data_IF_133624512059
#
_entry.id   IF_133624512059
#
_cell.length_a   1.000
_cell.length_b   1.000
_cell.length_c   1.000
_cell.angle_alpha   90.00
_cell.angle_beta   90.00
_cell.angle_gamma   90.00
#
_symmetry.space_group_name_H-M   'P 1'
#
loop_
_entity.id
_entity.type
_entity.pdbx_description
1 polymer ?
#
# COMPACT_ATOMS: atom_id res chain seq x y z
N UNK A 1 62.91 17.29 -13.44
CA UNK A 1 62.43 16.03 -12.30
C UNK A 1 61.18 17.30 -11.68
N UNK A 2 60.06 16.60 -11.77
CA UNK A 2 59.05 17.61 -10.70
C UNK A 2 59.30 16.83 -9.23
N UNK A 3 59.26 17.69 -8.17
CA UNK A 3 59.23 17.33 -6.83
C UNK A 3 57.98 16.68 -6.30
N UNK A 4 58.33 15.64 -5.83
CA UNK A 4 57.02 14.19 -5.42
C UNK A 4 56.03 15.43 -4.58
N UNK A 5 56.06 16.94 -4.07
CA UNK A 5 55.33 17.67 -3.55
C UNK A 5 54.36 17.94 -4.56
N UNK A 6 54.71 18.54 -5.67
CA UNK A 6 54.34 19.33 -6.55
C UNK A 6 53.15 18.20 -7.66
N UNK A 7 53.73 17.04 -7.68
CA UNK A 7 52.67 15.92 -7.91
C UNK A 7 51.10 16.17 -7.17
N UNK A 8 51.38 16.29 -5.96
CA UNK A 8 50.43 15.60 -5.08
C UNK A 8 49.50 17.02 -5.12
N UNK A 9 49.72 18.26 -5.12
CA UNK A 9 49.03 19.48 -4.92
C UNK A 9 48.07 19.20 -6.89
N UNK A 10 48.45 18.89 -7.51
CA UNK A 10 48.11 18.66 -8.96
C UNK A 10 47.00 17.51 -9.11
N UNK A 11 47.18 16.55 -8.13
CA UNK A 11 46.01 15.60 -8.31
C UNK A 11 45.35 16.06 -7.28
N UNK A 12 45.45 16.88 -5.80
CA UNK A 12 44.41 16.89 -5.08
C UNK A 12 43.64 18.29 -5.98
N UNK A 13 44.30 18.76 -6.53
CA UNK A 13 43.80 20.05 -7.50
C UNK A 13 42.42 19.86 -8.68
N UNK A 14 43.02 18.77 -9.37
CA UNK A 14 42.28 18.03 -9.96
C UNK A 14 40.88 16.69 -9.55
N UNK A 15 41.18 16.25 -8.48
CA UNK A 15 40.01 15.86 -7.26
C UNK A 15 39.25 16.66 -6.68
N UNK A 16 39.31 17.67 -6.29
CA UNK A 16 38.44 19.10 -5.82
C UNK A 16 37.56 19.86 -7.18
N UNK A 17 38.34 19.74 -8.02
CA UNK A 17 37.59 20.42 -9.61
C UNK A 17 36.35 18.85 -10.14
N UNK A 18 36.88 18.33 -9.94
CA UNK A 18 35.75 16.89 -10.33
C UNK A 18 35.09 17.04 -9.48
N UNK A 19 35.09 17.19 -8.29
CA UNK A 19 33.70 16.91 -7.18
C UNK A 19 33.13 17.93 -7.68
N UNK A 20 33.38 19.39 -7.66
CA UNK A 20 32.34 20.57 -7.77
C UNK A 20 31.94 20.18 -9.24
N UNK A 21 32.32 19.69 -10.25
CA UNK A 21 31.34 19.64 -11.67
C UNK A 21 30.57 18.61 -11.45
N UNK A 22 30.90 17.56 -10.61
CA UNK A 22 29.42 16.05 -10.03
C UNK A 22 28.32 17.23 -9.24
N UNK A 23 28.64 18.25 -8.55
CA UNK A 23 28.14 18.76 -7.49
C UNK A 23 27.14 19.77 -8.25
N UNK A 24 27.43 20.33 -9.61
CA UNK A 24 27.44 21.10 -10.69
C UNK A 24 26.12 19.99 -11.04
N UNK A 25 26.67 19.84 -11.75
CA UNK A 25 26.08 18.00 -12.84
C UNK A 25 24.29 18.04 -12.15
N UNK A 26 24.59 17.08 -10.92
CA UNK A 26 23.79 17.21 -10.22
C UNK A 26 22.78 18.28 -10.20
N UNK A 27 22.93 19.13 -10.08
CA UNK A 27 22.26 20.63 -9.44
C UNK A 27 21.61 20.93 -10.79
N UNK A 28 21.80 21.24 -11.41
CA UNK A 28 21.61 21.29 -12.93
C UNK A 28 20.27 20.62 -13.55
N UNK A 29 20.46 19.00 -12.75
CA UNK A 29 19.85 18.06 -13.74
C UNK A 29 17.86 18.16 -12.66
N UNK A 30 18.69 18.57 -11.25
CA UNK A 30 17.27 19.11 -10.31
C UNK A 30 16.75 20.10 -11.23
N UNK A 31 17.29 21.23 -11.87
CA UNK A 31 16.40 22.41 -12.32
C UNK A 31 15.72 22.18 -13.66
N UNK A 32 16.11 21.22 -14.33
CA UNK A 32 15.62 20.61 -15.82
C UNK A 32 14.14 19.69 -15.49
N UNK A 33 14.01 19.35 -14.41
CA UNK A 33 13.08 18.24 -14.14
C UNK A 33 11.82 18.76 -13.57
N UNK A 34 12.06 20.01 -13.50
CA UNK A 34 11.07 20.86 -12.58
C UNK A 34 10.19 21.69 -14.10
N UNK A 35 10.64 21.67 -15.32
CA UNK A 35 10.06 22.55 -16.39
C UNK A 35 9.35 21.82 -17.38
N UNK A 36 9.18 20.90 -17.55
CA UNK A 36 8.24 20.01 -18.69
C UNK A 36 6.98 19.25 -18.16
N UNK A 37 5.88 19.83 -18.91
CA UNK A 37 4.32 19.62 -18.99
C UNK A 37 4.65 17.96 -19.49
N UNK A 38 3.42 17.13 -19.14
CA UNK A 38 3.52 15.82 -19.31
C UNK A 38 2.83 15.62 -20.29
N UNK A 39 3.92 15.14 -20.93
CA UNK A 39 3.75 14.77 -22.94
C UNK A 39 2.86 13.65 -22.73
N UNK A 40 1.55 13.62 -23.14
CA UNK A 40 0.39 12.28 -23.62
C UNK A 40 0.94 12.03 -24.42
N UNK A 41 1.19 10.58 -24.27
CA UNK A 41 1.62 9.32 -24.87
C UNK A 41 0.59 9.04 -25.95
N UNK A 42 0.40 8.95 -27.30
CA UNK A 42 -0.38 8.23 -28.30
C UNK A 42 -0.16 7.37 -28.10
N UNK A 43 -1.31 5.93 -27.92
CA UNK A 43 -0.48 4.75 -28.09
C UNK A 43 -2.27 3.97 -28.97
N UNK A 44 -1.74 4.34 -29.93
CA UNK A 44 -2.05 3.32 -31.24
C UNK A 44 -1.38 2.55 -31.85
N UNK A 45 -1.84 0.78 -30.83
CA UNK A 45 -1.06 -0.15 -31.25
C UNK A 45 -2.09 -1.35 -31.31
N UNK A 46 -2.00 -2.29 -32.87
CA UNK A 46 -2.57 -3.46 -33.19
C UNK A 46 -2.66 -4.44 -32.64
N UNK A 47 -3.42 -5.06 -32.03
CA UNK A 47 -3.85 -6.42 -31.84
C UNK A 47 -3.48 -7.41 -32.83
N UNK A 48 -2.44 -8.45 -32.70
CA UNK A 48 -2.25 -9.50 -32.98
C UNK A 48 -2.80 -11.38 -32.60
N UNK A 49 -4.00 -11.22 -33.41
CA UNK A 49 -4.92 -12.44 -33.31
C UNK A 49 -3.83 -13.46 -33.19
N UNK A 50 -3.67 -14.61 -32.13
CA UNK A 50 -3.10 -15.96 -32.06
C UNK A 50 -4.71 -16.82 -31.98
N UNK A 51 -4.21 -18.35 -32.50
CA UNK A 51 -4.82 -19.29 -32.81
C UNK A 51 -5.47 -20.08 -31.84
N UNK A 52 -6.75 -20.68 -32.57
CA UNK A 52 -7.26 -21.84 -31.05
C UNK A 52 -6.60 -23.16 -30.79
N UNK A 53 -6.85 -23.07 -29.76
CA UNK A 53 -5.97 -24.43 -29.00
C UNK A 53 -7.52 -25.87 -29.33
N UNK A 54 -6.71 -26.63 -29.61
CA UNK A 54 -7.54 -27.91 -29.74
C UNK A 54 -7.88 -28.87 -28.28
N UNK A 55 -9.15 -28.88 -28.33
CA UNK A 55 -9.96 -29.80 -27.41
C UNK A 55 -9.30 -31.07 -27.29
N UNK A 56 -9.08 -31.49 -26.10
CA UNK A 56 -8.66 -33.34 -25.17
C UNK A 56 -10.60 -33.22 -24.36
N UNK A 57 -11.04 -34.01 -24.68
CA UNK A 57 -12.25 -34.18 -23.73
C UNK A 57 -11.80 -35.61 -22.65
N UNK A 58 -11.68 -35.14 -21.56
CA UNK A 58 -11.27 -35.91 -20.29
C UNK A 58 -12.54 -36.00 -19.52
N UNK A 59 -13.76 -36.46 -19.12
CA UNK A 59 -14.71 -37.16 -18.76
C UNK A 59 -14.68 -37.59 -17.52
N UNK A 60 -14.67 -36.96 -16.41
CA UNK A 60 -14.63 -36.89 -14.61
C UNK A 60 -15.77 -36.33 -14.24
N UNK A 61 -16.43 -37.36 -13.90
CA UNK A 61 -17.98 -37.12 -13.45
C UNK A 61 -17.22 -36.32 -11.54
N UNK A 62 -17.47 -34.81 -11.50
CA UNK A 62 -17.40 -34.08 -10.11
C UNK A 62 -18.56 -33.75 -9.57
N UNK A 63 -18.92 -34.64 -8.58
CA UNK A 63 -19.93 -34.59 -7.72
C UNK A 63 -20.20 -33.34 -7.21
N UNK A 64 -20.90 -32.10 -7.79
CA UNK A 64 -21.18 -30.14 -7.88
C UNK A 64 -21.59 -30.27 -6.13
N UNK A 65 -20.75 -29.77 -5.38
CA UNK A 65 -21.45 -29.31 -4.11
C UNK A 65 -22.20 -28.01 -4.24
N UNK A 66 -23.22 -28.16 -3.65
CA UNK A 66 -24.79 -27.45 -3.69
C UNK A 66 -24.06 -26.58 -2.42
N UNK A 67 -24.79 -25.44 -3.72
CA UNK A 67 -24.57 -24.22 -3.70
C UNK A 67 -25.59 -23.77 -2.70
N UNK A 68 -25.05 -22.89 -2.02
CA UNK A 68 -26.05 -22.41 -0.40
C UNK A 68 -26.37 -21.07 -1.28
N UNK A 69 -27.57 -20.80 -1.80
CA UNK A 69 -28.26 -19.93 -2.98
C UNK A 69 -27.66 -18.59 -2.11
N UNK A 70 -27.10 -17.76 -2.23
CA UNK A 70 -26.77 -16.48 -1.99
C UNK A 70 -28.22 -15.45 -2.02
N UNK A 71 -28.63 -14.92 -0.70
CA UNK A 71 -29.66 -14.11 -0.46
C UNK A 71 -30.58 -13.42 -1.70
N UNK A 72 -31.49 -13.53 -1.99
CA UNK A 72 -32.17 -12.65 -3.12
C UNK A 72 -31.30 -11.32 -3.19
N UNK A 73 -30.55 -10.43 -4.19
CA UNK A 73 -30.28 -9.24 -4.37
C UNK A 73 -31.91 -8.42 -4.15
N UNK A 74 -32.32 -7.93 -3.38
CA UNK A 74 -33.63 -7.13 -2.94
C UNK A 74 -33.59 -6.06 -4.47
N UNK A 75 -34.23 -6.31 -5.64
CA UNK A 75 -34.13 -5.20 -6.69
C UNK A 75 -35.25 -4.21 -5.97
N UNK A 76 -35.17 -3.54 -5.12
CA UNK A 76 -36.28 -2.51 -4.79
C UNK A 76 -35.88 -1.36 -5.99
N UNK A 77 -36.48 -1.27 -7.04
CA UNK A 77 -36.09 0.06 -7.79
C UNK A 77 -36.77 1.44 -7.34
N UNK A 78 -36.75 1.12 -5.64
CA UNK A 78 -36.87 2.72 -5.51
C UNK A 78 -35.93 3.41 -5.55
N UNK A 79 -35.89 4.31 -6.60
CA UNK A 79 -35.32 5.70 -6.40
C UNK A 79 -35.24 6.58 -5.22
N UNK A 80 -33.53 5.99 -4.91
CA UNK A 80 -33.17 6.81 -3.41
C UNK A 80 -33.32 8.32 -3.86
N UNK A 81 -34.41 9.10 -3.81
CA UNK A 81 -34.05 10.71 -3.90
C UNK A 81 -33.05 10.47 -2.99
N UNK A 82 -32.39 11.99 -3.28
CA UNK A 82 -31.35 12.31 -2.04
C UNK A 82 -31.85 12.92 -0.98
N UNK A 83 -32.88 13.30 -0.76
CA UNK A 83 -33.89 13.49 0.54
C UNK A 83 -34.01 12.47 1.11
N UNK A 84 -34.01 11.51 0.66
CA UNK A 84 -34.00 9.85 1.72
C UNK A 84 -32.65 9.25 2.34
N UNK A 85 -31.87 9.76 0.95
CA UNK A 85 -30.05 9.33 1.55
C UNK A 85 -29.53 10.12 2.43
N UNK A 86 -29.66 11.46 2.57
CA UNK A 86 -29.28 12.30 3.73
C UNK A 86 -29.74 12.02 4.77
N UNK A 87 -31.00 11.29 5.45
CA UNK A 87 -31.49 11.24 6.31
C UNK A 87 -31.16 9.73 6.65
N UNK A 88 -30.33 8.78 5.61
CA UNK A 88 -30.26 7.70 6.20
C UNK A 88 -28.19 7.61 6.56
N UNK A 89 -28.36 8.99 6.12
CA UNK A 89 -26.37 8.83 5.52
C UNK A 89 -25.79 8.40 7.11
N UNK A 90 -26.12 8.87 8.21
CA UNK A 90 -25.54 8.64 10.03
C UNK A 90 -25.38 7.09 9.49
N UNK A 91 -26.40 6.25 9.48
CA UNK A 91 -26.74 4.80 9.40
C UNK A 91 -26.10 4.08 8.61
N UNK A 92 -25.52 4.76 7.93
CA UNK A 92 -24.93 4.04 6.40
C UNK A 92 -23.42 3.92 6.75
N UNK A 93 -23.12 5.35 7.23
CA UNK A 93 -21.52 5.72 7.97
C UNK A 93 -21.34 4.08 8.78
N UNK A 94 -22.74 4.23 9.66
CA UNK A 94 -22.12 2.92 10.82
C UNK A 94 -21.91 1.97 10.32
N UNK A 95 -22.85 1.39 9.31
CA UNK A 95 -22.72 0.34 8.91
C UNK A 95 -21.55 -0.50 7.83
N UNK A 96 -21.00 1.27 6.89
CA UNK A 96 -19.66 1.04 6.40
C UNK A 96 -18.36 0.54 7.80
N UNK A 97 -18.75 1.63 8.50
CA UNK A 97 -17.39 1.21 10.06
C UNK A 97 -17.42 -0.12 10.36
N UNK A 98 -18.79 -0.53 10.95
CA UNK A 98 -19.32 -2.10 11.08
C UNK A 98 -19.04 -3.51 10.02
N UNK A 99 -19.23 -3.02 8.94
CA UNK A 99 -19.48 -3.99 7.74
C UNK A 99 -18.45 -4.42 6.22
N UNK A 100 -17.40 -2.80 6.33
CA UNK A 100 -16.43 -3.38 5.34
C UNK A 100 -15.06 -3.76 5.67
N UNK A 101 -14.83 -4.51 4.73
CA UNK A 101 -13.19 -4.81 4.69
C UNK A 101 -12.31 -3.61 4.39
N UNK A 102 -12.60 -2.84 3.68
CA UNK A 102 -11.24 -1.68 3.69
C UNK A 102 -11.12 -1.00 5.30
N UNK A 103 -12.69 -0.64 5.73
CA UNK A 103 -12.61 0.33 6.90
C UNK A 103 -11.86 -0.46 8.30
N UNK A 104 -11.85 -2.63 8.06
CA UNK A 104 -11.24 -2.89 8.94
C UNK A 104 -9.52 -3.06 8.82
N UNK A 105 -9.05 -2.69 7.22
CA UNK A 105 -8.08 -2.12 7.13
C UNK A 105 -7.04 -1.22 7.51
N UNK A 106 -7.98 -0.31 7.77
CA UNK A 106 -7.68 1.22 7.89
C UNK A 106 -7.28 1.17 9.77
N UNK A 107 -8.23 0.58 10.24
CA UNK A 107 -7.87 0.11 11.83
C UNK A 107 -7.07 -0.55 11.70
N UNK A 108 -6.51 -1.21 10.65
CA UNK A 108 -5.16 -2.06 11.29
C UNK A 108 -4.17 -1.48 11.18
N UNK A 109 -3.76 -0.68 10.20
CA UNK A 109 -3.48 0.93 10.26
C UNK A 109 -3.19 1.93 11.38
N UNK A 110 -4.48 1.37 11.92
CA UNK A 110 -4.39 2.76 13.41
C UNK A 110 -4.10 2.16 14.30
N UNK A 111 -4.20 0.98 14.79
CA UNK A 111 -3.73 -0.15 15.57
C UNK A 111 -2.43 -0.04 15.75
N UNK A 112 -1.87 -0.05 14.29
CA UNK A 112 -0.13 0.17 14.34
C UNK A 112 0.50 1.58 14.74
N UNK A 113 -0.36 2.80 14.51
CA UNK A 113 0.36 3.80 14.83
C UNK A 113 -0.07 3.71 16.37
N UNK A 114 -0.86 3.45 16.85
CA UNK A 114 -1.21 3.58 18.36
C UNK A 114 -0.69 2.52 19.26
N UNK A 115 -0.10 1.57 18.68
CA UNK A 115 0.84 0.05 19.57
C UNK A 115 -0.34 -0.63 19.78
N UNK A 116 -1.86 -0.62 19.85
CA UNK A 116 -2.61 -1.51 20.44
C UNK A 116 -3.86 -2.18 19.60
N UNK A 117 -3.92 -3.49 19.76
CA UNK A 117 -4.83 -3.98 19.09
C UNK A 117 -6.11 -4.26 18.90
N UNK A 118 -6.86 -3.93 20.36
CA UNK A 118 -8.44 -3.86 20.67
C UNK A 118 -8.72 -2.60 19.92
N UNK A 119 -7.89 -2.12 19.40
CA UNK A 119 -9.01 -1.01 17.86
C UNK A 119 -9.59 -1.91 17.47
N UNK A 120 -8.97 -2.96 16.75
CA UNK A 120 -9.47 -4.22 16.02
C UNK A 120 -10.75 -4.65 16.61
N UNK A 121 -11.36 -4.70 17.51
CA UNK A 121 -12.22 -5.44 18.26
C UNK A 121 -13.90 -4.38 17.83
N UNK A 122 -13.33 -3.15 16.71
CA UNK A 122 -14.65 -1.98 16.71
C UNK A 122 -14.86 -2.80 15.05
N UNK A 123 -14.63 -3.44 14.57
CA UNK A 123 -15.23 -4.23 13.44
C UNK A 123 -15.49 -6.09 13.55
N UNK A 124 -16.37 -6.38 12.27
CA UNK A 124 -16.72 -7.56 12.74
C UNK A 124 -15.52 -8.47 11.90
N UNK A 125 -14.30 -7.85 10.93
CA UNK A 125 -13.78 -8.22 10.31
C UNK A 125 -12.14 -8.21 11.45
N UNK A 126 -12.20 -8.24 12.50
CA UNK A 126 -11.54 -8.37 13.47
C UNK A 126 -10.09 -9.03 13.54
N UNK A 127 -10.44 -10.39 12.79
CA UNK A 127 -8.93 -10.90 12.59
C UNK A 127 -8.51 -10.66 11.61
N UNK A 128 -8.70 -9.90 10.53
CA UNK A 128 -7.93 -9.61 8.93
C UNK A 128 -7.48 -8.13 9.51
N UNK A 129 -8.19 -6.91 10.44
CA UNK A 129 -7.40 -6.17 11.11
C UNK A 129 -6.18 -5.84 12.12
N UNK A 130 -6.62 -7.51 12.49
CA UNK A 130 -5.38 -7.95 13.45
C UNK A 130 -4.16 -8.66 12.58
N UNK A 131 -4.38 -9.11 11.60
CA UNK A 131 -3.66 -9.79 10.68
C UNK A 131 -2.44 -8.44 10.21
N UNK A 132 -3.46 -8.00 9.43
CA UNK A 132 -2.70 -6.29 9.30
C UNK A 132 -1.58 -5.84 10.12
N UNK A 133 -2.58 -5.51 11.07
CA UNK A 133 -1.46 -4.95 12.09
C UNK A 133 -0.43 -5.57 12.48
N UNK A 134 -0.40 -6.92 12.88
CA UNK A 134 0.57 -7.51 13.67
C UNK A 134 1.59 -7.65 12.31
N UNK A 135 1.37 -7.58 11.06
CA UNK A 135 2.27 -7.37 9.70
C UNK A 135 2.90 -6.19 9.92
N UNK A 136 2.73 -4.96 10.51
CA UNK A 136 3.07 -3.57 10.40
C UNK A 136 3.73 -3.58 11.64
N UNK A 137 3.36 -3.73 12.81
CA UNK A 137 3.34 -3.80 14.71
C UNK A 137 4.95 -3.98 14.26
N UNK A 138 5.69 -5.08 14.06
CA UNK A 138 7.21 -5.08 13.50
C UNK A 138 7.77 -4.39 13.14
N UNK A 139 7.08 -3.79 11.96
CA UNK A 139 8.04 -2.54 11.13
C UNK A 139 8.25 -1.28 11.87
N UNK A 140 7.14 -1.30 12.34
CA UNK A 140 6.90 0.37 13.64
C UNK A 140 8.50 -0.40 14.87
N UNK A 141 8.23 -1.34 15.54
CA UNK A 141 9.23 -1.77 16.11
C UNK A 141 10.55 -1.38 15.69
N UNK A 142 11.13 -2.03 14.39
CA UNK A 142 12.31 -2.12 13.81
C UNK A 142 12.53 -0.63 13.42
N UNK A 143 12.05 0.42 13.15
CA UNK A 143 12.14 1.73 12.73
C UNK A 143 12.05 2.61 14.41
N UNK A 144 11.71 2.17 15.13
CA UNK A 144 11.89 2.64 16.49
C UNK A 144 13.07 2.26 17.58
N UNK A 145 13.66 1.11 16.81
CA UNK A 145 14.78 0.37 17.59
C UNK A 145 14.07 -0.21 18.92
N UNK A 146 12.74 -0.63 19.30
CA UNK A 146 11.87 -1.52 19.92
C UNK A 146 12.73 -3.03 20.09
N UNK A 147 13.87 -3.36 19.51
CA UNK A 147 14.04 -5.18 19.19
C UNK A 147 13.53 -5.85 19.79
N UNK A 148 13.35 -5.06 21.52
CA UNK A 148 13.55 -6.38 22.61
C UNK A 148 11.91 -6.39 22.42
N UNK A 149 10.67 -5.56 21.96
CA UNK A 149 9.40 -6.11 21.81
C UNK A 149 8.92 -6.71 20.93
N UNK A 150 9.97 -7.64 19.55
CA UNK A 150 9.99 -8.12 18.92
C UNK A 150 9.55 -10.09 19.19
N UNK A 151 8.72 -10.35 19.30
CA UNK A 151 8.15 -11.85 19.40
C UNK A 151 9.46 -12.97 18.64
N UNK A 152 8.62 -12.92 17.71
CA UNK A 152 9.35 -13.61 16.35
C UNK A 152 11.16 -13.17 16.21
N UNK A 153 11.55 -14.37 16.63
CA UNK A 153 13.20 -14.00 16.72
C UNK A 153 14.03 -13.72 15.26
N UNK A 154 13.87 -14.12 14.50
CA UNK A 154 13.52 -13.76 13.03
C UNK A 154 14.00 -12.70 12.31
N UNK A 155 12.71 -11.41 12.75
CA UNK A 155 12.88 -10.21 13.02
C UNK A 155 13.30 -9.35 14.19
N UNK A 156 13.45 -9.95 15.46
CA UNK A 156 14.33 -9.18 16.24
C UNK A 156 15.91 -9.32 15.83
N UNK A 157 16.33 -10.22 14.95
CA UNK A 157 17.53 -10.78 14.74
C UNK A 157 18.09 -9.11 13.24
N UNK A 158 16.63 -9.16 12.40
CA UNK A 158 16.95 -8.14 11.37
C UNK A 158 17.07 -6.91 12.14
N UNK A 159 16.09 -6.42 13.30
CA UNK A 159 16.30 -4.86 14.08
C UNK A 159 17.44 -4.85 14.88
N UNK A 160 18.20 -5.83 15.65
CA UNK A 160 19.25 -5.62 15.84
C UNK A 160 20.72 -5.23 14.67
N UNK A 161 20.58 -5.81 14.12
CA UNK A 161 21.11 -5.59 12.99
C UNK A 161 21.67 -4.30 11.68
N UNK A 162 19.73 -3.88 11.79
CA UNK A 162 19.85 -2.45 11.24
C UNK A 162 20.27 -1.72 12.20
N UNK A 163 20.06 -1.61 14.06
CA UNK A 163 20.57 -0.70 14.52
C UNK A 163 21.83 -0.55 14.99
N UNK A 164 22.89 -1.40 14.48
CA UNK A 164 24.05 -1.57 14.04
C UNK A 164 24.91 -0.92 12.43
N UNK A 165 23.95 -0.64 11.62
CA UNK A 165 23.72 0.06 10.25
C UNK A 165 24.88 -1.24 9.64
N UNK A 166 24.35 -2.66 10.18
CA UNK A 166 24.67 -3.76 9.11
C UNK A 166 24.64 -5.17 8.79
N UNK A 167 24.19 -5.35 8.05
CA UNK A 167 23.42 -6.34 8.04
C UNK A 167 23.97 -7.86 8.09
N UNK A 168 25.46 -7.58 8.54
CA UNK A 168 26.18 -8.62 8.22
C UNK A 168 25.95 -10.19 9.08
N UNK A 169 26.05 -11.00 8.91
CA UNK A 169 26.07 -12.16 9.57
C UNK A 169 24.38 -12.77 9.41
N UNK A 170 23.52 -12.09 8.67
CA UNK A 170 22.06 -12.72 8.19
C UNK A 170 21.60 -13.29 6.86
N UNK A 171 21.63 -13.99 6.62
CA UNK A 171 21.27 -14.76 5.29
C UNK A 171 20.12 -15.16 4.54
N UNK A 172 19.97 -15.58 3.64
CA UNK A 172 18.60 -15.31 2.87
C UNK A 172 17.64 -13.84 2.90
N UNK A 173 16.54 -14.45 2.92
CA UNK A 173 15.30 -13.67 3.23
C UNK A 173 15.70 -12.57 4.34
N UNK A 174 16.41 -13.19 5.18
CA UNK A 174 16.35 -11.81 6.18
C UNK A 174 17.64 -10.76 5.59
N UNK A 175 19.06 -11.47 5.55
CA UNK A 175 19.74 -10.54 4.41
C UNK A 175 19.14 -9.32 3.85
N UNK A 176 18.51 -9.95 2.76
CA UNK A 176 17.81 -8.92 1.81
C UNK A 176 16.83 -7.64 2.63
N UNK A 177 15.70 -8.26 3.35
CA UNK A 177 15.00 -7.40 4.56
C UNK A 177 15.85 -6.70 4.71
N UNK A 178 16.92 -6.57 5.72
CA UNK A 178 17.15 -6.01 6.00
C UNK A 178 18.58 -5.03 5.21
N UNK A 179 19.09 -5.31 4.16
CA UNK A 179 19.96 -4.57 3.10
C UNK A 179 18.79 -3.78 2.40
N UNK A 180 17.43 -4.21 2.59
CA UNK A 180 16.63 -3.34 1.50
C UNK A 180 15.75 -2.34 2.66
N UNK A 181 15.62 -2.32 4.09
CA UNK A 181 15.29 -1.52 5.10
C UNK A 181 16.40 -0.40 5.03
N UNK A 182 17.80 -0.98 5.22
CA UNK A 182 18.81 -0.05 5.46
C UNK A 182 19.23 1.04 4.11
N UNK A 183 19.11 0.71 2.96
CA UNK A 183 19.26 1.23 1.81
C UNK A 183 18.52 2.00 1.01
N UNK A 184 17.05 1.26 1.35
CA UNK A 184 15.78 2.09 1.00
C UNK A 184 16.29 1.19 -0.43
N UNK A 185 16.24 -0.15 -0.21
CA UNK A 185 16.15 -0.82 -1.67
C UNK A 185 15.14 -1.70 -1.78
N UNK A 186 13.99 -0.99 -2.70
CA UNK A 186 12.90 -2.23 -2.03
C UNK A 186 12.86 -3.17 -3.44
N UNK A 187 13.73 -3.24 -4.75
CA UNK A 187 13.66 -5.06 -5.25
C UNK A 187 14.39 -6.01 -4.17
N UNK A 188 15.34 -5.52 -3.16
CA UNK A 188 15.58 -6.35 -1.80
C UNK A 188 14.41 -6.72 -0.94
N UNK A 189 13.77 -5.69 -0.84
CA UNK A 189 12.69 -6.09 -0.04
C UNK A 189 11.80 -6.91 -0.44
N UNK A 190 11.03 -6.68 -1.69
CA UNK A 190 10.22 -7.71 -2.81
C UNK A 190 10.73 -9.26 -2.77
N UNK A 191 12.16 -9.07 -3.15
CA UNK A 191 12.85 -10.10 -3.13
C UNK A 191 12.62 -10.96 -1.70
N UNK A 192 12.30 -10.66 -0.40
CA UNK A 192 12.78 -10.96 0.57
C UNK A 192 11.08 -11.50 0.75
N UNK A 193 9.97 -10.73 1.04
CA UNK A 193 8.71 -10.53 0.96
C UNK A 193 8.11 -11.92 0.28
N UNK A 194 8.41 -12.10 -1.01
CA UNK A 194 8.06 -12.77 -1.95
C UNK A 194 8.72 -14.76 -1.46
N UNK A 195 9.94 -14.24 -0.34
CA UNK A 195 10.53 -15.97 -0.03
C UNK A 195 9.68 -16.57 1.09
N UNK A 196 9.81 -17.69 0.64
CA UNK A 196 9.05 -19.05 1.72
C UNK A 196 9.44 -18.81 3.03
N UNK A 197 11.11 -18.27 3.37
CA UNK A 197 11.38 -17.99 4.38
C UNK A 197 10.57 -16.85 5.47
N UNK A 198 10.21 -15.86 4.79
CA UNK A 198 9.44 -14.40 5.25
C UNK A 198 7.81 -15.15 5.48
N UNK A 199 7.20 -15.60 4.20
CA UNK A 199 5.87 -16.31 4.46
C UNK A 199 5.68 -17.35 5.96
N UNK A 200 6.46 -18.06 5.94
CA UNK A 200 6.54 -18.77 7.33
C UNK A 200 6.76 -18.10 8.93
N UNK A 201 7.64 -17.34 8.28
CA UNK A 201 8.15 -16.37 10.07
C UNK A 201 6.57 -15.05 10.06
N UNK A 202 6.21 -15.14 8.97
CA UNK A 202 4.79 -14.08 9.35
C UNK A 202 3.47 -15.07 10.10
N UNK A 203 3.94 -16.11 9.56
CA UNK A 203 2.34 -17.19 10.12
C UNK A 203 1.38 -16.90 9.07
N UNK A 204 1.16 -16.04 8.10
CA UNK A 204 -0.12 -16.27 7.67
C UNK A 204 -0.24 -16.91 6.80
N UNK A 205 -1.65 -17.23 6.83
CA UNK A 205 -2.41 -18.48 6.07
C UNK A 205 -3.29 -18.31 5.02
N UNK A 206 -3.41 -17.11 4.77
CA UNK A 206 -4.36 -16.78 3.65
C UNK A 206 -4.03 -16.16 2.35
N UNK A 207 -3.18 -14.94 2.07
CA UNK A 207 -2.97 -14.68 1.22
C UNK A 207 -0.99 -14.58 0.65
N UNK A 208 -0.89 -14.64 -0.01
CA UNK A 208 0.62 -15.09 -0.65
C UNK A 208 0.88 -13.39 -0.87
N UNK A 209 2.30 -13.28 -0.20
CA UNK A 209 2.80 -11.52 -0.33
C UNK A 209 3.14 -11.28 -1.39
N UNK A 210 2.84 -10.21 -2.24
CA UNK A 210 3.32 -10.06 -3.38
C UNK A 210 3.55 -8.28 -3.44
N UNK A 211 4.26 -7.81 -4.64
CA UNK A 211 4.97 -6.55 -4.31
C UNK A 211 4.61 -5.25 -3.53
N UNK A 212 2.61 -5.36 -3.80
CA UNK A 212 2.60 -4.46 -3.01
C UNK A 212 3.13 -3.91 -1.56
N UNK A 213 3.01 -5.08 -0.88
CA UNK A 213 3.22 -5.48 0.70
C UNK A 213 4.64 -5.19 0.61
N UNK A 214 5.80 -5.36 -0.29
CA UNK A 214 7.08 -4.47 -0.07
C UNK A 214 7.25 -3.13 -0.46
N UNK A 215 6.09 -2.32 -0.81
CA UNK A 215 6.18 -0.72 -1.05
C UNK A 215 5.90 -0.02 0.42
N UNK A 216 4.78 -1.16 1.22
CA UNK A 216 4.15 -0.38 2.49
C UNK A 216 4.72 -0.74 3.42
N UNK A 217 5.63 -1.88 3.56
CA UNK A 217 6.87 -1.97 4.56
C UNK A 217 7.85 -0.83 4.30
N UNK A 218 8.12 -0.51 3.33
CA UNK A 218 9.55 0.39 2.61
C UNK A 218 8.96 1.93 2.70
N UNK A 219 7.45 1.76 3.06
CA UNK A 219 7.22 3.45 3.63
C UNK A 219 6.41 3.38 4.55
N UNK A 220 6.04 2.44 5.33
CA UNK A 220 5.98 2.33 6.79
C UNK A 220 7.30 2.24 7.50
N UNK A 221 8.52 2.02 7.25
CA UNK A 221 9.42 1.66 8.22
C UNK A 221 10.36 3.52 7.67
N UNK A 222 10.24 3.98 6.52
CA UNK A 222 10.85 4.77 6.37
C UNK A 222 9.88 6.27 7.35
N UNK A 223 8.35 5.58 7.21
CA UNK A 223 7.42 7.03 6.95
C UNK A 223 7.66 7.20 9.15
N UNK A 224 7.98 5.83 9.97
CA UNK A 224 8.34 5.96 11.40
C UNK A 224 9.59 6.85 11.68
N UNK A 225 10.86 6.49 10.62
CA UNK A 225 11.53 7.32 11.06
C UNK A 225 11.77 8.73 10.40
N UNK A 226 11.34 9.10 9.68
CA UNK A 226 11.04 10.20 8.91
C UNK A 226 9.79 11.40 8.91
N UNK A 227 8.96 10.67 9.22
CA UNK A 227 7.51 11.45 9.21
C UNK A 227 6.80 11.05 8.33
N UNK A 228 5.56 11.38 7.69
CA UNK A 228 4.11 11.53 6.49
C UNK A 228 4.79 11.44 5.32
N UNK A 229 5.93 12.64 5.08
CA UNK A 229 6.06 13.19 3.94
C UNK A 229 7.16 11.83 2.81
N UNK A 230 7.62 11.14 3.50
CA UNK A 230 8.77 10.13 3.20
C UNK A 230 7.95 9.28 2.95
N UNK A 231 6.81 8.28 3.80
CA UNK A 231 5.91 7.58 3.48
C UNK A 231 4.92 7.78 2.00
N UNK A 232 4.49 9.21 1.80
CA UNK A 232 3.73 9.72 0.79
C UNK A 232 4.43 9.48 -0.64
N UNK A 233 5.98 9.51 -0.38
CA UNK A 233 6.74 9.52 -1.58
C UNK A 233 7.02 8.13 -1.89
N UNK A 234 7.04 7.33 -1.03
CA UNK A 234 7.11 5.77 -1.20
C UNK A 234 5.77 5.50 -1.80
N UNK A 235 4.51 6.10 -1.56
CA UNK A 235 3.44 5.26 -1.94
C UNK A 235 3.09 5.75 -3.45
N UNK A 236 3.66 7.09 -3.04
CA UNK A 236 3.47 7.65 -4.94
C UNK A 236 3.97 6.88 -6.04
N UNK A 237 5.15 6.08 -5.85
CA UNK A 237 5.57 4.77 -6.51
C UNK A 237 4.84 4.31 -7.33
N UNK A 238 4.05 3.85 -6.06
CA UNK A 238 3.24 2.81 -6.32
C UNK A 238 2.23 2.94 -7.99
N UNK A 239 2.13 2.34 -9.43
CA UNK A 239 0.84 2.57 -10.12
C UNK A 239 -0.12 2.11 -9.94
N UNK A 240 -0.45 1.36 -9.69
CA UNK A 240 -1.55 0.94 -8.94
C UNK A 240 -1.73 0.38 -7.35
N UNK A 241 -2.56 1.41 -6.75
CA UNK A 241 -2.90 1.70 -5.29
C UNK A 241 -4.16 1.62 -5.02
N UNK A 242 -4.61 -0.01 -4.31
CA UNK A 242 -5.99 -0.35 -3.94
C UNK A 242 -6.20 1.46 -2.72
N UNK A 243 -7.79 1.35 -2.91
CA UNK A 243 -8.20 2.76 -1.69
C UNK A 243 -7.75 2.21 -0.52
N UNK A 244 -7.53 1.66 0.26
CA UNK A 244 -7.18 1.66 1.69
C UNK A 244 -5.74 2.03 1.86
N UNK A 245 -4.62 1.48 1.10
CA UNK A 245 -3.37 2.38 0.80
C UNK A 245 -3.01 3.20 0.79
N UNK A 246 -3.71 3.90 0.09
CA UNK A 246 -4.00 5.30 -0.32
C UNK A 246 -4.39 6.19 1.38
N UNK A 247 -4.63 5.78 1.92
CA UNK A 247 -4.88 6.44 3.40
C UNK A 247 -3.86 6.02 4.45
N UNK A 248 -2.89 4.96 3.96
CA UNK A 248 -2.20 4.53 4.65
C UNK A 248 -1.18 5.51 5.70
N UNK A 249 -0.45 6.41 4.97
CA UNK A 249 0.31 7.08 5.65
C UNK A 249 -0.10 8.54 6.37
N UNK A 250 -1.66 8.56 5.55
CA UNK A 250 -2.19 9.82 6.49
C UNK A 250 -2.50 9.13 7.97
N UNK A 251 -3.39 7.62 7.68
CA UNK A 251 -3.07 7.11 8.96
C UNK A 251 -2.56 6.85 10.27
N UNK A 252 -1.59 6.27 9.65
CA UNK A 252 -0.15 6.10 10.70
C UNK A 252 0.90 7.29 11.19
N UNK A 253 0.85 8.22 10.78
CA UNK A 253 1.59 9.58 10.60
C UNK A 253 1.54 10.76 10.72
N UNK A 254 0.04 11.38 10.01
CA UNK A 254 -0.85 12.56 10.09
C UNK A 254 -0.57 12.76 11.58
N UNK A 255 -0.72 14.73 12.09
CA UNK A 255 -1.07 14.52 12.97
C UNK A 255 -2.48 14.97 13.27
N UNK A 256 -3.28 14.68 12.30
CA UNK A 256 -4.81 14.89 12.07
C UNK A 256 -5.07 13.31 13.36
N UNK A 257 -5.99 13.81 14.34
CA UNK A 257 -6.40 12.12 14.95
C UNK A 257 -6.71 11.31 13.93
N UNK A 258 -6.65 9.92 14.03
CA UNK A 258 -6.65 9.19 13.23
C UNK A 258 -8.55 8.86 13.08
N UNK A 259 -9.31 8.82 14.56
CA UNK A 259 -11.24 8.33 14.50
C UNK A 259 -11.30 9.20 13.37
N UNK A 260 -10.96 10.93 13.17
CA UNK A 260 -11.34 11.34 12.39
C UNK A 260 -10.86 11.48 11.35
N UNK A 261 -10.13 10.58 10.82
CA UNK A 261 -9.51 10.34 9.44
C UNK A 261 -10.23 9.11 8.78
N UNK A 262 -10.52 8.27 9.60
CA UNK A 262 -11.53 7.02 9.38
C UNK A 262 -12.79 7.54 9.12
N UNK A 263 -13.42 8.44 10.28
CA UNK A 263 -14.81 9.03 10.22
C UNK A 263 -14.55 9.80 8.79
N UNK A 264 -13.99 10.34 8.16
CA UNK A 264 -14.03 11.33 6.90
C UNK A 264 -13.91 10.04 5.78
N UNK A 265 -13.03 9.31 5.66
CA UNK A 265 -13.02 8.11 4.97
C UNK A 265 -14.62 7.05 4.99
N UNK A 266 -15.19 6.87 6.10
CA UNK A 266 -16.47 5.99 6.12
C UNK A 266 -17.66 6.45 5.28
N UNK A 267 -17.15 8.18 5.22
CA UNK A 267 -18.18 9.33 4.86
C UNK A 267 -18.45 9.14 3.64
N UNK A 268 -16.75 9.17 2.90
CA UNK A 268 -16.41 9.40 1.61
C UNK A 268 -16.73 8.05 0.58
N UNK A 269 -16.47 7.45 1.82
CA UNK A 269 -16.55 5.72 0.76
C UNK A 269 -18.30 5.49 1.02
N UNK A 270 -18.83 5.36 1.68
CA UNK A 270 -20.57 5.65 1.93
C UNK A 270 -21.55 6.29 0.72
N UNK A 271 -20.44 7.77 0.50
CA UNK A 271 -20.75 8.42 -0.85
C UNK A 271 -20.56 7.58 -1.95
N UNK A 272 -19.53 6.75 -2.09
CA UNK A 272 -18.93 6.50 -3.18
C UNK A 272 -19.30 5.13 -3.61
N UNK A 273 -20.05 4.28 -2.25
CA UNK A 273 -20.82 2.69 -2.18
C UNK A 273 -22.45 3.61 -3.03
N UNK A 274 -22.81 4.63 -2.71
CA UNK A 274 -24.05 4.57 -2.73
C UNK A 274 -24.16 5.41 -4.17
N UNK A 275 -22.91 6.13 -4.98
CA UNK A 275 -22.75 6.32 -6.36
C UNK A 275 -23.24 5.39 -7.32
N UNK A 276 -22.11 4.14 -6.53
CA UNK A 276 -21.90 3.04 -7.77
C UNK A 276 -23.60 2.19 -7.45
N UNK A 277 -24.12 1.96 -6.65
CA UNK A 277 -25.18 1.27 -6.24
C UNK A 277 -26.50 2.34 -6.92
N UNK A 278 -26.48 3.16 -7.05
CA UNK A 278 -27.72 3.83 -7.17
C UNK A 278 -27.05 4.44 -8.84
N UNK A 279 -26.51 3.90 -9.19
CA UNK A 279 -25.46 4.86 -10.65
C UNK A 279 -25.76 6.42 -10.75
N UNK A 280 -26.39 6.93 -9.50
CA UNK A 280 -26.03 8.51 -8.83
C UNK A 280 -24.84 9.08 -9.14
N UNK A 281 -24.45 9.27 -9.98
CA UNK A 281 -22.87 10.50 -10.44
C UNK A 281 -23.00 11.75 -9.02
N UNK A 282 -24.09 12.13 -9.07
CA UNK A 282 -23.87 13.35 -8.08
C UNK A 282 -23.83 13.13 -6.98
N UNK A 283 -23.53 11.80 -6.43
CA UNK A 283 -23.49 11.45 -5.12
C UNK A 283 -21.91 11.65 -5.01
N UNK A 284 -21.27 11.59 -6.05
CA UNK A 284 -19.21 11.54 -6.00
C UNK A 284 -19.05 12.83 -5.04
N UNK A 285 -20.03 13.91 -5.68
CA UNK A 285 -19.71 15.27 -5.28
C UNK A 285 -19.88 15.89 -3.79
N UNK A 286 -19.80 15.09 -3.26
CA UNK A 286 -19.84 15.18 -1.71
C UNK A 286 -18.74 14.28 -1.23
N UNK A 287 -18.03 13.94 -1.93
CA UNK A 287 -16.61 12.81 -1.56
C UNK A 287 -15.65 14.05 -1.61
N UNK A 288 -15.18 14.06 0.02
CA UNK A 288 -13.70 15.44 0.48
C UNK A 288 -12.61 14.50 -0.51
N UNK A 289 -12.38 13.59 -0.39
CA UNK A 289 -10.95 12.94 -0.91
C UNK A 289 -10.99 12.83 -2.51
N UNK A 290 -9.83 13.51 -3.17
CA UNK A 290 -9.80 13.83 -4.28
C UNK A 290 -9.97 12.43 -4.69
N UNK A 291 -8.65 11.74 -4.67
CA UNK A 291 -9.09 10.17 -5.47
C UNK A 291 -10.05 9.73 -5.25
N UNK A 292 -10.64 8.95 -4.39
CA UNK A 292 -11.77 8.85 -4.59
C UNK A 292 -13.05 9.27 -5.02
N UNK A 293 -12.99 10.85 -5.11
CA UNK A 293 -14.62 11.57 -5.74
C UNK A 293 -13.40 10.92 -7.31
N UNK A 294 -12.49 11.15 -7.91
CA UNK A 294 -12.25 11.43 -8.98
C UNK A 294 -12.15 9.94 -9.46
N UNK A 295 -12.16 8.52 -8.81
CA UNK A 295 -12.56 7.07 -9.11
C UNK A 295 -13.86 6.99 -9.47
N UNK A 296 -14.82 7.56 -8.36
CA UNK A 296 -15.89 7.92 -8.07
C UNK A 296 -16.73 8.56 -9.23
N UNK A 297 -16.20 9.67 -10.47
CA UNK A 297 -16.98 10.52 -11.44
C UNK A 297 -16.30 9.14 -12.67
N UNK A 298 -15.20 8.73 -12.28
CA UNK A 298 -14.72 7.88 -13.83
C UNK A 298 -14.79 6.84 -13.76
N UNK A 299 -15.15 6.35 -12.75
CA UNK A 299 -15.25 4.73 -12.67
C UNK A 299 -16.72 4.11 -13.49
N UNK A 300 -15.87 3.65 -14.96
CA UNK A 300 -17.44 3.34 -16.08
C UNK A 300 -17.75 1.69 -15.35
N UNK A 301 -19.05 1.73 -16.10
CA UNK A 301 -20.01 0.34 -14.86
C UNK A 301 -19.38 -0.38 -15.44
N UNK A 302 -18.38 -1.10 -15.79
CA UNK A 302 -17.47 -2.18 -17.09
C UNK A 302 -16.41 -3.03 -15.50
N UNK A 303 -16.24 -2.50 -14.92
CA UNK A 303 -14.90 -3.04 -14.05
C UNK A 303 -15.77 -4.52 -12.64
N UNK A 304 -17.16 -4.41 -12.51
CA UNK A 304 -17.70 -4.69 -11.48
C UNK A 304 -17.91 -6.30 -11.42
N UNK A 305 -18.03 -7.20 -12.48
CA UNK A 305 -18.58 -8.38 -12.41
C UNK A 305 -17.54 -9.40 -12.14
N UNK A 306 -16.46 -9.01 -12.08
CA UNK A 306 -15.10 -9.96 -11.48
C UNK A 306 -14.25 -10.29 -9.93
N UNK A 307 -14.69 -8.94 -9.10
CA UNK A 307 -13.98 -9.23 -7.86
C UNK A 307 -15.18 -9.41 -6.62
N UNK A 308 -16.09 -8.97 -6.99
CA UNK A 308 -16.71 -9.29 -5.49
C UNK A 308 -17.67 -10.30 -5.66
N UNK A 309 -17.74 -11.46 -6.43
CA UNK A 309 -18.19 -12.73 -6.68
C UNK A 309 -17.28 -13.95 -6.26
N UNK A 310 -15.88 -14.02 -5.96
CA UNK A 310 -15.60 -14.82 -5.74
C UNK A 310 -14.46 -15.03 -4.16
N UNK A 311 -15.53 -14.00 -3.18
CA UNK A 311 -14.80 -14.35 -1.63
C UNK A 311 -16.26 -14.89 -1.05
#
# INVERSE_FOLDING_TARGET
MMSNKKRYFVILGVLVLFFFFLGFAFALEEEVLLKEPPVAADITGEIEEAPPASSETGEGTIEEPEVEEAPPLIKDDKIFELGTFGALLPELIEKEKEGSFHYAELLGYKAVRIGDLSVCNQTKYKSACEEIAKSFLFIRRIAKNECGLIKESSFKDICRRLNKGSCGGLSGWKKDMCAGLLNGDLSLITKSVLSSGYKRALKRPKDDPDEFDAWEILACFSGFISGQETCEVIIQGMSEIEIPERFLCDIMFSKEDADKILDKFAADFTYFNHARMSQDKRSCNFINNKYLKYTCINSDKTLLHERLGSQ
#
